data_IF_556824562231
#
_entry.id   IF_556824562231
#
_cell.length_a   1.000
_cell.length_b   1.000
_cell.length_c   1.000
_cell.angle_alpha   90.00
_cell.angle_beta   90.00
_cell.angle_gamma   90.00
#
_symmetry.space_group_name_H-M   'P 1'
#
loop_
_entity.id
_entity.type
_entity.pdbx_description
1 polymer ?
#
# COMPACT_ATOMS: atom_id res chain seq x y z
N UNK A 1 21.32 7.06 -4.81
CA UNK A 1 21.48 6.98 -6.29
C UNK A 1 22.44 7.97 -6.80
N UNK A 2 22.29 9.03 -6.80
CA UNK A 2 23.13 9.64 -7.53
C UNK A 2 25.22 9.67 -7.58
N UNK A 3 24.86 9.57 -5.93
CA UNK A 3 26.47 9.51 -5.15
C UNK A 3 27.12 8.23 -5.68
N UNK A 4 26.36 6.84 -6.22
CA UNK A 4 26.90 5.89 -6.60
C UNK A 4 26.63 5.27 -8.13
N UNK A 5 26.33 6.18 -8.78
CA UNK A 5 25.73 6.45 -10.34
C UNK A 5 24.22 4.90 -10.58
N UNK A 6 23.57 4.71 -9.01
CA UNK A 6 22.78 3.36 -9.09
C UNK A 6 21.58 4.15 -9.83
N UNK A 7 20.60 3.13 -10.72
CA UNK A 7 19.28 3.47 -10.85
C UNK A 7 18.64 2.71 -10.31
N UNK A 8 17.40 2.69 -9.85
CA UNK A 8 16.22 2.18 -8.95
C UNK A 8 16.30 0.73 -9.08
N UNK A 9 16.15 0.11 -10.48
CA UNK A 9 17.07 -1.36 -10.60
C UNK A 9 17.18 -2.25 -9.18
N UNK A 10 18.69 -1.68 -9.84
CA UNK A 10 20.10 -2.13 -9.25
C UNK A 10 20.16 -1.69 -7.37
N UNK A 11 19.73 -0.32 -7.25
CA UNK A 11 19.19 -0.28 -6.32
C UNK A 11 18.34 -1.15 -4.88
N UNK A 12 17.33 -1.33 -5.66
CA UNK A 12 16.31 -2.08 -5.18
C UNK A 12 16.68 -3.47 -5.22
N UNK A 13 17.59 -4.46 -6.08
CA UNK A 13 18.04 -5.18 -5.55
C UNK A 13 19.12 -5.51 -4.85
N UNK A 14 19.63 -3.99 -4.22
CA UNK A 14 20.56 -4.59 -3.14
C UNK A 14 19.80 -4.41 -1.76
N UNK A 15 18.76 -3.67 -1.74
CA UNK A 15 17.93 -3.39 -0.55
C UNK A 15 17.13 -4.92 -0.56
N UNK A 16 16.99 -5.91 -1.38
CA UNK A 16 16.77 -6.95 -1.33
C UNK A 16 17.60 -8.21 -1.34
N UNK A 17 18.94 -7.96 -1.63
CA UNK A 17 19.79 -9.00 -1.23
C UNK A 17 20.08 -9.06 0.41
N UNK A 18 20.09 -10.50 0.60
CA UNK A 18 20.18 -11.01 2.14
C UNK A 18 21.68 -10.87 2.00
N UNK A 19 22.55 -11.27 1.08
CA UNK A 19 23.77 -11.53 1.50
C UNK A 19 24.60 -9.75 1.99
N UNK A 20 23.63 -8.84 1.75
CA UNK A 20 24.33 -7.61 2.13
C UNK A 20 23.61 -7.47 3.60
N UNK A 21 24.89 -7.72 4.55
CA UNK A 21 23.92 -8.10 6.05
C UNK A 21 24.09 -6.89 6.41
N UNK A 22 23.38 -7.18 7.68
CA UNK A 22 23.24 -5.44 8.80
C UNK A 22 24.46 -5.03 9.25
N UNK A 23 24.75 -3.22 8.68
CA UNK A 23 26.28 -2.77 8.74
C UNK A 23 27.24 -3.13 7.54
N UNK A 24 27.30 -4.18 6.52
CA UNK A 24 27.47 -3.91 5.40
C UNK A 24 27.50 -2.81 4.46
N UNK A 25 26.50 -1.90 4.42
CA UNK A 25 26.72 -1.42 3.58
C UNK A 25 25.24 0.12 4.00
N UNK A 26 26.24 1.34 4.53
CA UNK A 26 25.19 1.92 4.91
C UNK A 26 23.97 2.80 4.45
N UNK A 27 24.37 2.55 3.36
CA UNK A 27 23.01 3.11 2.54
C UNK A 27 21.93 2.40 1.96
N UNK A 28 22.39 0.82 2.14
CA UNK A 28 21.23 -0.06 1.78
C UNK A 28 20.72 -0.14 3.53
N UNK A 29 21.17 -0.23 4.42
CA UNK A 29 20.64 0.00 5.79
C UNK A 29 19.62 0.73 6.22
N UNK A 30 20.37 2.46 5.53
CA UNK A 30 19.15 3.22 5.73
C UNK A 30 17.83 3.04 4.59
N UNK A 31 18.26 3.03 3.54
CA UNK A 31 16.59 2.54 2.79
C UNK A 31 15.48 1.54 3.19
N UNK A 32 16.34 0.51 4.06
CA UNK A 32 15.50 -0.56 4.74
C UNK A 32 15.41 0.48 6.10
N UNK A 33 15.86 1.13 6.55
CA UNK A 33 15.14 1.77 7.62
C UNK A 33 14.36 2.64 7.16
N UNK A 34 14.05 3.52 6.59
CA UNK A 34 12.97 4.29 5.95
C UNK A 34 12.01 3.46 4.87
N UNK A 35 11.84 2.48 4.75
CA UNK A 35 10.98 1.53 4.34
C UNK A 35 10.19 1.32 5.34
N UNK A 36 10.60 0.76 7.01
CA UNK A 36 9.88 0.72 8.01
C UNK A 36 9.62 1.79 8.56
N UNK A 37 9.96 3.05 8.71
CA UNK A 37 9.43 4.63 8.98
C UNK A 37 8.42 4.74 8.16
N UNK A 38 8.55 4.20 7.11
CA UNK A 38 7.59 4.81 5.86
C UNK A 38 6.53 3.96 6.15
N UNK A 39 6.38 3.06 6.12
CA UNK A 39 4.76 1.50 6.43
C UNK A 39 4.80 1.97 7.88
N UNK A 40 5.42 2.34 9.17
CA UNK A 40 4.50 2.71 10.33
C UNK A 40 4.05 4.25 9.84
N UNK A 41 4.63 5.00 9.54
CA UNK A 41 3.84 6.03 9.16
C UNK A 41 2.32 6.17 8.59
N UNK A 42 2.43 4.86 7.48
CA UNK A 42 0.90 4.45 6.53
C UNK A 42 0.05 3.54 7.93
N UNK A 43 0.76 2.71 8.83
CA UNK A 43 -0.22 2.28 9.58
C UNK A 43 -1.12 2.74 10.44
N UNK A 44 0.46 4.04 10.78
CA UNK A 44 -0.92 5.10 11.67
C UNK A 44 -1.80 6.22 11.48
N UNK A 45 -1.16 6.63 10.00
CA UNK A 45 -2.14 7.10 9.51
C UNK A 45 -3.59 6.61 9.03
N UNK A 46 -3.63 4.89 8.81
CA UNK A 46 -4.80 4.28 8.75
C UNK A 46 -6.05 3.95 10.34
N UNK A 47 -5.01 4.31 11.10
CA UNK A 47 -5.08 3.94 12.78
C UNK A 47 -4.82 2.53 12.94
N UNK A 48 -3.79 1.91 12.50
CA UNK A 48 -3.73 0.60 12.18
C UNK A 48 -2.09 0.50 13.34
N UNK A 49 -2.22 1.50 14.19
CA UNK A 49 -0.60 1.63 15.23
C UNK A 49 -0.13 -0.03 15.44
N UNK A 50 -1.36 -0.48 16.12
CA UNK A 50 -1.44 -2.07 16.78
C UNK A 50 -0.67 -3.10 15.72
N UNK A 51 -0.60 -3.32 14.58
CA UNK A 51 0.35 -3.78 13.87
C UNK A 51 1.61 -3.67 13.60
N UNK A 52 2.72 -5.06 14.05
CA UNK A 52 3.82 -5.15 14.50
C UNK A 52 4.29 -5.54 13.25
N UNK A 53 4.46 -4.29 12.09
CA UNK A 53 5.58 -4.88 10.61
C UNK A 53 6.42 -5.93 10.52
N UNK A 54 7.40 -6.18 11.66
CA UNK A 54 8.48 -6.87 11.80
C UNK A 54 9.21 -6.78 10.35
N UNK A 55 9.95 -5.97 9.71
CA UNK A 55 10.02 -6.35 8.73
C UNK A 55 11.52 -7.11 8.37
N UNK A 56 11.61 -7.72 7.82
CA UNK A 56 12.80 -8.54 7.43
C UNK A 56 13.03 -9.10 5.69
N UNK A 57 13.37 -10.02 5.85
CA UNK A 57 14.33 -11.16 5.01
C UNK A 57 12.78 -12.23 4.30
N UNK A 58 11.88 -12.27 3.68
CA UNK A 58 10.66 -13.00 3.75
C UNK A 58 10.83 -13.42 1.91
N UNK A 59 10.54 -15.07 1.92
CA UNK A 59 10.31 -15.57 0.49
C UNK A 59 8.92 -16.41 0.21
N UNK A 60 8.76 -15.41 -1.18
CA UNK A 60 6.82 -15.47 -1.45
C UNK A 60 7.30 -16.42 -2.72
N UNK A 61 6.52 -17.26 -3.01
CA UNK A 61 6.40 -17.67 -4.99
C UNK A 61 8.38 -17.91 -5.13
N UNK A 62 8.95 -18.18 -4.52
CA UNK A 62 10.66 -18.61 -4.77
C UNK A 62 11.33 -17.12 -4.48
N UNK A 63 10.68 -15.83 -4.89
CA UNK A 63 11.36 -14.49 -4.13
C UNK A 63 11.56 -14.31 -3.29
N UNK A 64 12.86 -14.15 -2.54
CA UNK A 64 12.71 -13.35 -1.50
C UNK A 64 13.18 -12.18 -1.25
N UNK A 65 12.57 -11.43 -0.95
CA UNK A 65 12.51 -9.56 -0.72
C UNK A 65 12.38 -9.25 0.87
N UNK A 66 13.35 -8.20 1.00
CA UNK A 66 13.18 -7.47 2.05
C UNK A 66 11.41 -6.78 2.54
N UNK A 67 10.93 -7.53 3.20
CA UNK A 67 9.81 -6.91 3.37
C UNK A 67 8.60 -7.25 4.88
N UNK A 68 7.32 -6.71 5.06
CA UNK A 68 7.34 -6.85 6.01
C UNK A 68 6.58 -8.53 6.32
N UNK A 69 6.32 -8.94 7.72
CA UNK A 69 6.42 -10.09 8.03
C UNK A 69 5.13 -10.65 7.35
N UNK A 70 4.86 -12.35 7.33
CA UNK A 70 3.82 -12.70 6.95
C UNK A 70 2.44 -12.59 7.36
N UNK A 71 2.71 -13.02 9.08
CA UNK A 71 1.63 -12.66 9.72
C UNK A 71 1.22 -11.45 9.30
N UNK A 72 1.93 -9.74 9.30
CA UNK A 72 1.50 -9.12 9.55
C UNK A 72 1.12 -8.32 7.69
N UNK A 73 1.80 -9.35 6.75
CA UNK A 73 0.72 -9.25 5.17
C UNK A 73 -0.58 -9.63 6.05
N UNK A 74 -1.23 -10.72 6.14
CA UNK A 74 -2.46 -11.11 6.36
C UNK A 74 -3.12 -10.11 6.98
N UNK A 75 -3.07 -9.82 8.33
CA UNK A 75 -3.69 -8.90 9.03
C UNK A 75 -3.80 -7.30 7.90
N UNK A 76 -2.78 -6.99 7.05
CA UNK A 76 -2.85 -5.61 6.31
C UNK A 76 -3.77 -6.03 5.29
N UNK A 77 -3.62 -6.92 4.48
CA UNK A 77 -4.67 -7.64 3.95
C UNK A 77 -6.59 -7.56 4.27
N UNK A 78 -6.55 -8.35 5.29
CA UNK A 78 -7.91 -8.31 6.24
C UNK A 78 -8.26 -6.85 6.38
N UNK A 79 -7.19 -5.66 6.92
CA UNK A 79 -7.94 -4.37 7.30
C UNK A 79 -8.39 -3.79 5.87
N UNK A 80 -7.43 -4.09 5.39
CA UNK A 80 -7.32 -3.39 3.72
C UNK A 80 -8.99 -3.65 3.18
N UNK A 81 -9.49 -4.98 2.99
CA UNK A 81 -10.55 -5.64 2.43
C UNK A 81 -11.39 -5.24 3.41
N UNK A 82 -11.22 -5.14 4.54
CA UNK A 82 -12.67 -3.85 5.33
C UNK A 82 -12.81 -2.48 4.72
N UNK A 83 -11.83 -2.09 5.43
CA UNK A 83 -12.03 -0.45 4.63
C UNK A 83 -12.29 -0.38 3.29
N UNK A 84 -12.05 -1.10 2.13
CA UNK A 84 -12.51 -1.27 0.75
C UNK A 84 -14.31 -1.55 0.93
N UNK A 85 -14.58 -2.59 1.52
CA UNK A 85 -16.17 -2.82 1.61
C UNK A 85 -16.98 -1.28 2.63
N UNK A 86 -16.28 -0.68 3.51
CA UNK A 86 -16.77 0.36 4.15
C UNK A 86 -16.69 1.68 3.42
N UNK A 87 -15.43 1.95 2.27
CA UNK A 87 -15.38 2.91 1.29
C UNK A 87 -16.70 2.60 0.28
N UNK A 88 -16.88 1.66 -0.07
CA UNK A 88 -17.61 0.74 -1.26
C UNK A 88 -19.23 1.63 -1.15
N UNK A 89 -19.73 0.74 0.31
CA UNK A 89 -20.85 1.49 0.94
C UNK A 89 -21.23 2.95 0.83
N UNK A 90 -20.12 4.02 1.52
CA UNK A 90 -19.85 5.55 1.41
C UNK A 90 -20.31 5.89 0.00
N UNK A 91 -19.60 5.42 -1.30
CA UNK A 91 -19.18 5.80 -2.39
C UNK A 91 -20.90 5.53 -3.38
N UNK A 92 -21.41 4.14 -2.96
CA UNK A 92 -22.38 3.48 -3.29
C UNK A 92 -23.61 4.92 -2.63
N UNK A 93 -23.55 5.05 -1.37
CA UNK A 93 -24.58 6.26 -1.05
C UNK A 93 -24.33 7.77 -1.60
N UNK A 94 -23.22 7.84 -1.51
CA UNK A 94 -22.89 9.07 -2.37
C UNK A 94 -23.64 9.42 -3.39
N UNK A 95 -22.92 8.07 -4.26
CA UNK A 95 -23.79 7.91 -6.14
C UNK A 95 -25.46 7.94 -5.94
N UNK A 96 -26.15 7.79 -4.85
CA UNK A 96 -27.51 7.23 -5.09
C UNK A 96 -27.68 8.70 -4.21
N UNK A 97 -27.09 9.51 -4.01
CA UNK A 97 -27.78 10.93 -3.14
C UNK A 97 -27.61 11.73 -4.52
N UNK A 98 -26.71 11.64 -5.30
CA UNK A 98 -26.03 12.56 -6.61
C UNK A 98 -27.38 12.63 -7.30
N UNK A 99 -27.41 11.24 -7.34
CA UNK A 99 -28.39 10.70 -8.86
C UNK A 99 -30.22 10.94 -8.44
N UNK A 100 -30.30 11.26 -7.32
CA UNK A 100 -31.63 11.83 -6.67
C UNK A 100 -31.95 13.39 -7.38
N UNK A 101 -30.99 13.88 -8.12
CA UNK A 101 -31.15 15.65 -8.08
C UNK A 101 -31.49 15.87 -10.12
N UNK A 102 -31.67 15.12 -10.58
CA UNK A 102 -32.39 15.04 -12.05
C UNK A 102 -32.95 13.24 -12.19
N UNK A 103 -34.25 13.62 -11.98
CA UNK A 103 -34.76 14.43 -13.74
C UNK A 103 -36.07 13.98 -13.00
N UNK A 104 -37.14 14.92 -12.87
CA UNK A 104 -38.76 14.16 -12.70
C UNK A 104 -38.66 14.41 -14.32
N UNK A 105 -39.25 13.18 -14.81
CA UNK A 105 -39.64 12.87 -16.43
C UNK A 105 -41.20 13.43 -16.67
N UNK A 106 -41.16 14.12 -16.73
CA UNK A 106 -42.64 14.81 -17.28
C UNK A 106 -42.63 14.00 -18.59
N UNK A 107 -44.22 13.82 -18.45
CA UNK A 107 -44.90 12.67 -19.88
C UNK A 107 -44.50 12.43 -21.37
N UNK A 108 -43.11 13.33 -21.48
CA UNK A 108 -43.76 13.28 -23.13
C UNK A 108 -41.98 12.58 -23.52
N UNK A 109 -41.67 11.72 -22.96
CA UNK A 109 -40.51 10.59 -23.51
C UNK A 109 -39.98 11.09 -25.05
N UNK A 110 -39.18 12.36 -25.26
CA UNK A 110 -38.27 12.16 -26.72
C UNK A 110 -36.92 13.58 -26.27
N UNK A 111 -35.79 13.18 -25.80
CA UNK A 111 -35.01 14.00 -26.13
C UNK A 111 -33.46 13.09 -26.09
N UNK A 112 -33.22 13.09 -27.64
CA UNK A 112 -32.08 12.98 -28.21
C UNK A 112 -31.67 14.07 -29.47
N UNK A 113 -31.02 15.23 -29.10
CA UNK A 113 -30.60 16.02 -30.49
C UNK A 113 -29.50 16.69 -29.62
#
# INVERSE_FOLDING_TARGET
MMRRDFGLTKLYNLVNDQAVGAGADSDVDRIRELHVELDRAVLDAYGWSDISADHGFYTFRNMQRWTVSMTARVELLDRLLEENHRRALTEQSAASSKGGAATVVDEDGLLFR
#
